data_IF_558978898664
#
_entry.id   IF_558978898664
#
_cell.length_a   1.000
_cell.length_b   1.000
_cell.length_c   1.000
_cell.angle_alpha   90.00
_cell.angle_beta   90.00
_cell.angle_gamma   90.00
#
_symmetry.space_group_name_H-M   'P 1'
#
loop_
_entity.id
_entity.type
_entity.pdbx_description
1 polymer ?
#
# COMPACT_ATOMS: atom_id res chain seq x y z
N UNK A 1 -25.04 29.09 15.74
CA UNK A 1 -25.61 27.81 15.45
C UNK A 1 -24.84 26.94 14.27
N UNK A 2 -23.71 27.59 13.61
CA UNK A 2 -23.49 26.85 12.17
C UNK A 2 -21.69 26.40 12.29
N UNK A 3 -21.50 26.76 13.32
CA UNK A 3 -19.94 26.32 13.74
C UNK A 3 -19.94 24.60 13.85
N UNK A 4 -20.97 24.06 14.18
CA UNK A 4 -20.83 22.77 14.31
C UNK A 4 -20.38 21.39 13.23
N UNK A 5 -20.71 22.21 11.81
CA UNK A 5 -20.62 21.72 10.83
C UNK A 5 -19.18 22.02 9.90
N UNK A 6 -18.36 22.71 10.17
CA UNK A 6 -17.17 22.85 9.28
C UNK A 6 -15.83 21.67 9.46
N UNK A 7 -16.32 20.96 8.07
CA UNK A 7 -15.18 19.79 8.11
C UNK A 7 -13.97 19.88 7.19
N UNK A 8 -13.09 19.20 7.97
CA UNK A 8 -11.61 19.00 6.56
C UNK A 8 -11.84 17.58 5.76
N UNK A 9 -11.84 17.17 4.79
CA UNK A 9 -11.18 15.73 4.42
C UNK A 9 -9.74 16.08 4.42
N UNK A 10 -9.10 14.58 4.94
CA UNK A 10 -7.61 14.61 4.92
C UNK A 10 -7.68 12.95 4.02
N UNK A 11 -6.42 12.89 3.38
CA UNK A 11 -6.09 12.35 2.64
C UNK A 11 -4.63 11.50 2.71
N UNK A 12 -4.28 10.04 2.30
CA UNK A 12 -3.13 9.48 2.94
C UNK A 12 -2.67 9.28 1.14
N UNK A 13 -3.17 9.53 -0.07
CA UNK A 13 -2.72 9.39 -1.49
C UNK A 13 -1.69 10.13 -1.32
N UNK A 14 -0.14 9.52 -2.49
CA UNK A 14 0.72 10.16 -2.95
C UNK A 14 1.75 10.81 -2.04
N UNK A 15 1.76 9.73 -1.17
CA UNK A 15 2.87 9.44 0.00
C UNK A 15 4.29 9.43 -0.92
N UNK A 16 5.69 9.65 -0.51
CA UNK A 16 6.97 9.32 -1.45
C UNK A 16 7.48 8.46 -0.61
N UNK A 17 7.11 7.95 0.63
CA UNK A 17 8.02 7.46 1.55
C UNK A 17 9.42 8.06 1.92
N UNK A 18 9.37 8.98 1.87
CA UNK A 18 10.79 10.17 2.33
C UNK A 18 10.48 10.76 3.60
N UNK A 19 11.36 11.37 4.46
CA UNK A 19 11.23 12.32 5.28
C UNK A 19 10.94 13.42 5.15
N UNK A 20 11.45 14.18 3.75
CA UNK A 20 11.31 15.06 3.32
C UNK A 20 9.80 15.39 3.31
N UNK A 21 9.22 13.71 2.28
CA UNK A 21 7.45 14.23 1.68
C UNK A 21 6.82 13.50 2.96
N UNK A 22 6.83 12.87 3.95
CA UNK A 22 6.10 13.24 5.13
C UNK A 22 5.60 14.27 5.84
N UNK A 23 6.42 15.15 5.65
CA UNK A 23 5.55 16.74 6.32
C UNK A 23 4.49 16.75 5.63
N UNK A 24 4.38 16.64 4.21
CA UNK A 24 3.06 17.00 3.85
C UNK A 24 1.99 16.50 4.38
N UNK A 25 1.96 15.29 4.90
CA UNK A 25 1.29 14.16 5.91
C UNK A 25 1.08 13.83 6.90
N UNK A 26 1.87 14.51 7.39
CA UNK A 26 1.56 15.08 9.12
C UNK A 26 0.74 16.33 9.30
N UNK A 27 -0.79 15.75 9.59
CA UNK A 27 -1.51 16.84 9.48
C UNK A 27 -1.88 17.30 11.17
N UNK A 28 -1.59 18.53 11.32
CA UNK A 28 -1.72 19.23 12.60
C UNK A 28 -3.28 19.96 12.94
N UNK A 29 -3.30 19.76 13.91
CA UNK A 29 -4.90 20.24 14.37
C UNK A 29 -4.01 21.35 15.76
N UNK A 30 -4.85 22.71 15.75
CA UNK A 30 -4.59 23.90 16.68
C UNK A 30 -5.46 24.16 17.27
N UNK A 31 -6.27 24.11 18.83
CA UNK A 31 -7.11 24.99 19.11
C UNK A 31 -6.22 26.16 19.95
N UNK A 32 -6.86 27.60 18.66
CA UNK A 32 -6.18 29.02 19.68
C UNK A 32 -7.22 29.33 20.35
N UNK A 33 -6.90 29.16 21.96
CA UNK A 33 -7.35 30.40 22.77
C UNK A 33 -7.34 31.94 23.01
N UNK A 34 -8.15 32.47 21.69
CA UNK A 34 -7.61 33.87 21.50
C UNK A 34 -7.72 34.79 23.39
N UNK A 35 -7.06 34.57 23.82
CA UNK A 35 -7.35 35.60 25.07
C UNK A 35 -7.20 37.23 24.42
N UNK A 36 -8.30 37.98 24.61
CA UNK A 36 -8.60 39.07 24.57
C UNK A 36 -7.97 40.13 25.24
N UNK A 37 -6.27 40.06 25.22
CA UNK A 37 -5.42 40.77 25.86
C UNK A 37 -5.29 42.02 25.31
N UNK A 38 -5.58 43.06 25.12
CA UNK A 38 -6.19 43.98 23.76
C UNK A 38 -4.81 44.94 23.96
N UNK A 39 -3.36 44.30 25.15
CA UNK A 39 -2.12 44.97 24.56
C UNK A 39 -1.10 44.23 24.21
N UNK A 40 -1.50 43.06 23.90
CA UNK A 40 -0.15 42.20 23.26
C UNK A 40 -0.35 40.95 22.20
N UNK A 41 -1.66 41.22 21.79
CA UNK A 41 -2.39 40.19 20.89
C UNK A 41 -1.87 38.66 20.26
N UNK A 42 -0.95 38.10 21.47
CA UNK A 42 -0.54 36.73 22.02
C UNK A 42 -1.26 35.50 21.82
N UNK A 43 -1.85 34.86 21.30
CA UNK A 43 -2.31 33.18 21.67
C UNK A 43 -1.52 32.23 21.63
N UNK A 44 -1.05 31.54 22.39
CA UNK A 44 -0.88 30.55 22.79
C UNK A 44 -1.46 29.16 22.10
N UNK A 45 -1.09 28.47 20.83
CA UNK A 45 -2.08 27.55 20.00
C UNK A 45 -1.13 26.13 20.33
N UNK A 46 -2.00 25.53 20.94
CA UNK A 46 -1.09 23.81 21.09
C UNK A 46 -1.59 23.21 20.13
N UNK A 47 -0.47 22.73 19.47
CA UNK A 47 -0.55 21.90 17.87
C UNK A 47 -0.52 19.80 18.34
N UNK A 48 -1.66 19.52 17.75
CA UNK A 48 -1.74 18.19 18.07
C UNK A 48 -1.58 17.33 16.83
N UNK A 49 -1.01 16.71 16.64
CA UNK A 49 -0.44 15.64 15.45
C UNK A 49 -1.84 14.67 14.89
N UNK A 50 -2.19 14.94 14.51
CA UNK A 50 -4.13 13.79 14.35
C UNK A 50 -3.21 12.13 13.16
N UNK A 51 -2.02 12.47 13.18
CA UNK A 51 -1.54 11.24 12.40
C UNK A 51 -1.07 9.96 13.21
N UNK A 52 -0.23 8.74 12.54
CA UNK A 52 0.97 8.19 13.39
C UNK A 52 2.12 8.43 12.31
N UNK A 53 3.01 8.60 12.55
CA UNK A 53 4.51 8.41 11.60
C UNK A 53 4.71 7.02 11.70
N UNK A 54 4.97 6.02 10.75
CA UNK A 54 5.09 5.05 10.75
C UNK A 54 6.83 5.01 9.92
N UNK A 55 7.93 3.85 11.07
CA UNK A 55 9.08 4.13 10.09
C UNK A 55 9.37 2.72 10.13
N UNK A 56 9.60 2.09 8.46
CA UNK A 56 9.97 0.55 8.01
C UNK A 56 10.86 0.48 7.33
N UNK A 57 11.88 -0.59 7.85
CA UNK A 57 12.96 -0.85 6.93
C UNK A 57 12.75 -2.07 6.37
N UNK A 58 12.77 -2.22 5.07
CA UNK A 58 12.47 -3.76 4.52
C UNK A 58 13.93 -4.39 4.46
N UNK A 59 13.79 -5.26 4.15
CA UNK A 59 15.56 -6.37 4.05
C UNK A 59 14.94 -7.46 3.34
N UNK A 60 16.14 -8.27 2.82
CA UNK A 60 16.28 -9.37 1.76
C UNK A 60 17.24 -10.33 2.25
N UNK A 61 17.00 -11.75 2.30
CA UNK A 61 18.37 -12.73 2.22
C UNK A 61 19.33 -12.06 2.79
N UNK A 62 18.54 -12.53 4.65
CA UNK A 62 20.10 -12.74 5.59
C UNK A 62 19.85 -11.50 6.26
N UNK A 63 19.18 -10.35 6.13
CA UNK A 63 19.45 -9.00 6.33
C UNK A 63 19.93 -8.16 5.56
N UNK A 64 19.89 -8.08 4.46
CA UNK A 64 20.76 -7.43 3.23
C UNK A 64 19.37 -6.08 3.00
N UNK A 65 19.72 -4.72 2.58
CA UNK A 65 18.60 -3.64 2.60
C UNK A 65 17.74 -4.09 1.36
N UNK A 66 16.59 -4.22 1.31
CA UNK A 66 15.77 -3.64 0.30
C UNK A 66 16.23 -2.45 -0.72
N UNK A 67 16.66 -2.18 -1.31
CA UNK A 67 16.75 -0.58 -2.14
C UNK A 67 15.93 -0.43 -3.45
N UNK A 68 16.23 0.66 -3.70
CA UNK A 68 15.41 1.07 -5.08
C UNK A 68 13.81 1.25 -5.21
N UNK A 69 13.20 1.02 -4.34
CA UNK A 69 11.55 1.04 -4.12
C UNK A 69 11.19 1.65 -4.45
N UNK A 70 10.16 1.41 -5.73
CA UNK A 70 9.85 2.69 -6.69
C UNK A 70 8.05 3.17 -6.52
N UNK A 71 7.19 1.45 -5.24
CA UNK A 71 6.29 1.62 -4.98
C UNK A 71 6.05 0.86 -3.98
N UNK A 72 4.80 0.96 -3.02
CA UNK A 72 5.11 0.33 -1.86
C UNK A 72 3.27 0.37 -1.86
N UNK A 73 2.53 -1.11 -1.79
CA UNK A 73 1.09 -0.84 -1.56
C UNK A 73 1.12 -1.65 0.01
N UNK A 74 0.25 -0.76 0.56
CA UNK A 74 0.01 -1.39 2.30
C UNK A 74 -1.61 -1.48 2.48
N UNK A 75 -1.69 -2.75 2.67
CA UNK A 75 -3.29 -3.30 3.36
C UNK A 75 -3.16 -3.76 4.60
N UNK A 76 -4.48 -3.80 4.71
CA UNK A 76 -5.00 -4.78 6.40
C UNK A 76 -5.11 -6.09 6.26
N UNK A 77 -4.38 -6.70 6.85
CA UNK A 77 -4.66 -8.80 6.54
C UNK A 77 -5.81 -8.94 8.13
N UNK A 78 -5.90 -8.04 9.10
CA UNK A 78 -6.61 -8.37 10.08
C UNK A 78 -6.41 -6.76 10.91
N UNK A 79 -7.54 -5.94 11.22
CA UNK A 79 -8.18 -4.58 11.83
C UNK A 79 -8.03 -3.72 10.73
N UNK A 80 -8.34 -2.71 10.57
CA UNK A 80 -8.37 -1.74 9.79
C UNK A 80 -7.45 -0.98 9.36
N UNK A 81 -7.46 -0.16 8.02
CA UNK A 81 -6.04 0.74 7.29
C UNK A 81 -7.42 1.92 7.02
N UNK A 82 -6.69 2.85 7.18
CA UNK A 82 -7.73 4.38 6.57
C UNK A 82 -6.94 4.62 5.61
N UNK A 83 -7.57 5.03 4.27
CA UNK A 83 -7.00 5.92 2.92
C UNK A 83 -7.48 7.07 3.16
N UNK A 84 -8.53 7.56 3.74
CA UNK A 84 -9.12 9.05 4.11
C UNK A 84 -9.50 9.41 5.42
N UNK A 85 -9.99 10.07 5.95
CA UNK A 85 -10.81 10.93 6.94
C UNK A 85 -11.29 12.11 6.74
N UNK A 86 -12.65 12.75 7.65
CA UNK A 86 -13.34 13.77 7.54
C UNK A 86 -13.15 14.13 8.90
N UNK A 87 -12.02 15.74 9.08
CA UNK A 87 -12.22 15.80 10.68
C UNK A 87 -13.27 17.15 10.62
N UNK A 88 -13.19 17.10 12.14
CA UNK A 88 -13.94 18.30 12.26
C UNK A 88 -13.25 19.46 12.96
N UNK A 89 -13.30 20.44 12.60
CA UNK A 89 -12.54 21.53 12.38
C UNK A 89 -12.36 22.30 14.16
N UNK A 90 -14.00 22.44 14.50
CA UNK A 90 -13.90 22.17 16.16
C UNK A 90 -12.86 21.64 17.49
N UNK A 91 -13.06 20.31 17.10
CA UNK A 91 -11.93 19.71 18.01
C UNK A 91 -11.33 18.67 17.32
N UNK A 92 -10.79 19.01 15.99
CA UNK A 92 -9.80 18.02 15.79
C UNK A 92 -10.01 16.55 15.44
N UNK A 93 -11.74 16.23 15.99
CA UNK A 93 -11.77 15.14 16.05
C UNK A 93 -12.69 14.68 14.43
N UNK A 94 -12.15 13.19 14.24
CA UNK A 94 -12.67 12.20 13.19
C UNK A 94 -14.25 12.37 13.01
N UNK A 95 -15.15 12.75 11.80
CA UNK A 95 -16.20 12.55 11.98
C UNK A 95 -16.60 11.26 11.04
N UNK A 96 -15.64 10.74 10.42
CA UNK A 96 -15.89 9.62 9.86
C UNK A 96 -14.44 9.53 9.40
N UNK A 97 -14.22 7.92 8.89
CA UNK A 97 -13.03 7.52 8.15
C UNK A 97 -13.45 6.38 7.14
N UNK A 98 -12.75 6.35 5.82
CA UNK A 98 -13.18 5.67 4.85
C UNK A 98 -11.48 4.64 5.02
N UNK A 99 -11.88 3.05 4.58
CA UNK A 99 -11.18 1.92 4.92
C UNK A 99 -10.38 2.31 3.17
N UNK A 100 -9.37 1.90 3.26
CA UNK A 100 -8.87 1.93 2.05
C UNK A 100 -7.20 1.25 2.16
N UNK A 101 -6.47 1.07 1.00
CA UNK A 101 -5.32 0.65 0.61
C UNK A 101 -4.43 2.10 0.58
N UNK A 102 -2.63 1.73 1.45
CA UNK A 102 -2.20 3.20 1.14
C UNK A 102 -1.35 2.97 -0.01
N UNK A 103 -0.84 3.75 -0.56
CA UNK A 103 0.30 3.78 -2.02
C UNK A 103 1.13 4.59 -1.71
N UNK A 104 2.13 4.05 -1.57
CA UNK A 104 3.59 5.24 -1.94
C UNK A 104 4.32 5.04 -3.35
N UNK A 105 4.40 6.14 -3.77
CA UNK A 105 5.01 6.01 -5.41
C UNK A 105 6.72 6.90 -5.14
N UNK A 106 7.57 6.26 -5.37
CA UNK A 106 9.05 7.33 -5.35
C UNK A 106 9.62 6.82 -6.93
N UNK A 107 9.35 7.38 -8.06
CA UNK A 107 10.33 7.03 -9.19
C UNK A 107 11.59 6.93 -8.97
N UNK A 108 11.94 7.73 -7.97
CA UNK A 108 13.63 7.78 -8.00
C UNK A 108 14.29 6.87 -7.19
N UNK A 109 13.45 5.90 -6.40
CA UNK A 109 14.04 4.28 -5.53
C UNK A 109 13.95 4.89 -3.83
N UNK A 110 13.30 4.76 -3.45
CA UNK A 110 13.35 4.52 -1.63
C UNK A 110 14.25 3.56 -1.80
N UNK A 111 15.14 3.88 -0.53
CA UNK A 111 16.49 2.99 -0.35
C UNK A 111 16.52 3.55 1.32
N UNK A 112 16.36 2.38 2.10
CA UNK A 112 16.72 2.96 3.40
C UNK A 112 15.77 2.81 4.69
N UNK A 113 14.85 3.81 5.11
CA UNK A 113 14.13 3.85 5.98
C UNK A 113 13.07 4.91 5.33
N UNK A 114 11.92 4.11 5.34
CA UNK A 114 10.83 4.13 4.84
C UNK A 114 9.74 4.96 5.55
N UNK A 115 9.25 6.08 5.69
CA UNK A 115 8.30 6.74 6.32
C UNK A 115 6.45 6.75 5.65
N UNK A 116 6.28 6.51 6.66
CA UNK A 116 4.60 6.28 5.73
C UNK A 116 3.40 7.42 6.79
N UNK A 117 2.85 7.97 6.90
CA UNK A 117 1.90 8.54 7.48
C UNK A 117 0.47 7.46 7.75
N UNK A 118 -0.19 7.29 8.67
CA UNK A 118 -1.59 6.83 8.72
C UNK A 118 -2.45 7.05 9.84
N UNK A 119 -3.44 7.25 9.26
CA UNK A 119 -4.93 7.55 10.50
C UNK A 119 -4.68 6.36 11.68
N UNK A 120 -4.83 7.35 13.28
CA UNK A 120 -5.05 6.61 13.77
C UNK A 120 -6.06 4.66 13.75
N UNK A 121 -5.22 3.57 14.06
CA UNK A 121 -6.03 2.59 13.53
C UNK A 121 -5.52 1.09 14.24
N UNK A 122 -5.77 0.16 14.15
CA UNK A 122 -4.84 -1.14 14.92
C UNK A 122 -5.53 -1.68 13.88
N UNK A 123 -4.53 -2.54 12.43
CA UNK A 123 -3.84 -3.22 11.77
C UNK A 123 -2.76 -4.30 11.70
N UNK A 124 -2.92 -5.31 11.49
CA UNK A 124 -2.01 -6.25 10.47
C UNK A 124 -1.65 -5.97 9.25
N UNK A 125 -0.53 -5.20 8.97
CA UNK A 125 -0.06 -4.40 7.57
C UNK A 125 0.60 -5.90 7.11
N UNK A 126 0.36 -5.56 5.73
CA UNK A 126 0.91 -6.60 4.43
C UNK A 126 1.41 -5.26 3.94
N UNK A 127 2.13 -5.89 3.14
CA UNK A 127 3.11 -4.71 1.91
C UNK A 127 3.56 -5.37 0.78
N UNK A 128 3.18 -4.76 -0.38
CA UNK A 128 3.72 -5.55 -1.58
C UNK A 128 4.54 -3.90 -2.35
N UNK A 129 5.84 -4.79 -2.37
CA UNK A 129 6.81 -3.54 -2.60
C UNK A 129 7.13 -4.22 -4.63
N UNK A 130 7.04 -2.97 -4.86
CA UNK A 130 8.22 -2.38 -6.05
C UNK A 130 9.19 -2.19 -6.27
N UNK A 131 10.31 -2.63 -7.04
CA UNK A 131 11.42 -2.45 -6.87
C UNK A 131 11.45 -1.24 -8.63
N UNK A 132 12.88 -1.17 -8.92
CA UNK A 132 13.31 -0.36 -10.59
C UNK A 132 13.09 -1.20 -11.46
N UNK A 133 13.49 -2.33 -10.89
CA UNK A 133 13.94 -3.44 -11.48
C UNK A 133 12.61 -4.23 -12.15
N UNK A 134 11.67 -3.73 -11.34
CA UNK A 134 10.39 -4.69 -11.36
C UNK A 134 9.97 -5.75 -10.82
N UNK A 135 11.26 -6.56 -9.67
CA UNK A 135 11.41 -7.15 -8.88
C UNK A 135 9.54 -6.90 -8.23
N UNK A 136 8.89 -8.24 -7.01
CA UNK A 136 7.87 -7.35 -6.47
C UNK A 136 8.07 -8.29 -5.38
N UNK A 137 8.22 -8.03 -4.18
CA UNK A 137 8.45 -8.47 -2.88
C UNK A 137 6.86 -8.19 -1.83
N UNK A 138 6.72 -9.46 -1.18
CA UNK A 138 6.09 -9.14 0.12
C UNK A 138 6.50 -9.13 1.80
N UNK A 139 5.84 -8.24 2.16
CA UNK A 139 6.42 -7.97 4.04
C UNK A 139 5.20 -8.32 4.69
N UNK A 140 5.41 -8.41 6.02
CA UNK A 140 4.32 -8.39 7.14
C UNK A 140 4.49 -7.84 8.16
N UNK A 141 3.60 -7.40 9.06
CA UNK A 141 4.18 -7.30 10.20
C UNK A 141 3.46 -8.33 11.01
N UNK A 142 4.35 -8.99 12.11
CA UNK A 142 3.92 -10.54 12.53
C UNK A 142 2.68 -10.66 13.25
N UNK A 143 2.21 -9.15 13.77
CA UNK A 143 1.10 -9.30 14.37
C UNK A 143 0.46 -7.90 14.37
N UNK A 144 -0.82 -7.20 15.27
CA UNK A 144 -1.28 -6.02 14.63
C UNK A 144 -1.35 -5.49 15.58
N UNK A 145 -0.87 -3.68 14.98
CA UNK A 145 -0.34 -2.74 15.27
C UNK A 145 -0.96 -1.84 16.00
N UNK A 146 -0.91 -1.11 16.89
CA UNK A 146 -1.54 0.02 17.46
C UNK A 146 -1.15 1.18 16.85
N UNK A 147 -1.52 1.77 16.19
CA UNK A 147 -1.14 3.10 14.89
C UNK A 147 -2.02 4.45 16.29
N UNK A 148 -1.43 5.10 16.64
CA UNK A 148 -1.86 5.99 17.97
C UNK A 148 -1.78 7.90 17.34
N UNK A 149 -2.58 8.40 17.29
CA UNK A 149 -2.56 9.35 16.98
C UNK A 149 -1.32 10.20 17.96
N UNK A 150 -0.44 10.99 17.16
CA UNK A 150 0.61 12.02 17.49
C UNK A 150 1.85 10.90 17.92
N UNK A 151 1.78 9.57 17.47
CA UNK A 151 3.17 9.15 17.65
C UNK A 151 4.19 8.45 16.57
N UNK A 152 5.25 8.46 16.60
CA UNK A 152 5.78 7.40 15.75
C UNK A 152 6.12 5.98 16.02
N UNK A 153 5.60 5.10 15.10
CA UNK A 153 5.86 3.76 15.20
C UNK A 153 7.48 3.13 14.67
N UNK A 154 7.61 2.46 15.16
CA UNK A 154 9.11 2.03 14.34
C UNK A 154 8.78 1.06 14.31
N UNK A 155 8.76 0.14 13.23
CA UNK A 155 8.84 -1.16 13.05
C UNK A 155 10.22 -2.07 13.42
N UNK A 156 11.09 -3.22 13.48
CA UNK A 156 11.35 -4.73 13.05
C UNK A 156 11.78 -4.01 11.79
N UNK A 157 12.83 -4.37 11.53
CA UNK A 157 13.32 -4.88 10.06
C UNK A 157 12.15 -5.98 9.39
N UNK A 158 11.40 -5.85 8.66
CA UNK A 158 10.44 -6.87 8.16
C UNK A 158 11.33 -7.47 6.42
N UNK A 159 11.50 -8.69 6.70
CA UNK A 159 12.24 -9.68 5.94
C UNK A 159 10.92 -9.40 4.38
N UNK A 160 11.66 -9.50 3.37
CA UNK A 160 10.99 -9.61 1.97
C UNK A 160 11.09 -10.75 1.42
N UNK A 161 9.97 -10.98 0.89
CA UNK A 161 10.19 -12.42 -0.09
C UNK A 161 10.07 -12.07 -1.24
N UNK A 162 10.63 -12.56 -2.26
CA UNK A 162 10.22 -12.12 -3.61
C UNK A 162 9.66 -13.09 -4.43
N UNK A 163 8.46 -12.23 -4.68
CA UNK A 163 7.34 -13.37 -5.62
C UNK A 163 8.00 -13.56 -6.34
N UNK A 164 7.81 -14.74 -7.09
CA UNK A 164 8.05 -15.79 -8.34
C UNK A 164 7.44 -15.01 -9.39
N UNK A 165 7.85 -14.68 -10.54
CA UNK A 165 7.67 -13.72 -11.97
C UNK A 165 7.70 -15.08 -13.12
N UNK A 166 6.47 -14.74 -13.65
CA UNK A 166 5.92 -15.46 -15.34
C UNK A 166 6.73 -14.64 -16.21
N UNK A 167 7.01 -15.29 -17.51
CA UNK A 167 6.89 -14.89 -18.85
C UNK A 167 5.88 -15.04 -19.61
N UNK A 168 5.61 -14.38 -20.81
CA UNK A 168 5.06 -14.53 -21.95
C UNK A 168 4.99 -16.22 -22.39
N UNK A 169 4.19 -16.81 -22.52
CA UNK A 169 4.47 -17.94 -22.86
C UNK A 169 4.47 -19.63 -21.44
N UNK A 170 5.28 -18.77 -20.54
CA UNK A 170 4.97 -20.09 -19.68
C UNK A 170 3.45 -20.87 -19.05
N UNK A 171 3.88 -21.91 -18.99
CA UNK A 171 2.67 -22.56 -18.57
C UNK A 171 2.25 -22.44 -17.11
N UNK A 172 1.03 -22.30 -16.47
CA UNK A 172 0.60 -22.25 -15.25
C UNK A 172 -0.04 -23.11 -14.99
N UNK A 173 0.49 -23.96 -13.43
CA UNK A 173 0.06 -24.69 -13.00
C UNK A 173 -1.27 -24.43 -11.58
N UNK A 174 -2.07 -25.57 -11.58
CA UNK A 174 -3.08 -25.56 -10.31
C UNK A 174 -2.31 -25.19 -8.93
N UNK A 175 -0.99 -25.49 -9.00
CA UNK A 175 -0.59 -24.99 -7.34
C UNK A 175 0.21 -23.26 -7.42
N UNK A 176 -0.38 -22.76 -8.33
CA UNK A 176 0.03 -21.40 -8.53
C UNK A 176 1.22 -21.41 -9.08
N UNK A 177 2.13 -22.28 -9.58
CA UNK A 177 3.48 -21.99 -9.92
C UNK A 177 3.58 -22.19 -11.68
N UNK A 178 4.56 -21.39 -12.13
CA UNK A 178 5.04 -21.29 -13.68
C UNK A 178 5.96 -21.85 -14.16
N UNK A 179 6.47 -22.56 -15.24
CA UNK A 179 7.67 -22.54 -15.72
C UNK A 179 7.36 -22.62 -17.18
N UNK A 180 8.46 -22.24 -17.57
CA UNK A 180 8.87 -22.35 -19.67
C UNK A 180 8.57 -23.18 -20.35
N UNK A 181 8.72 -24.58 -19.72
CA UNK A 181 8.70 -25.96 -20.20
C UNK A 181 7.43 -26.50 -19.18
N UNK A 182 6.63 -27.26 -20.34
CA UNK A 182 5.94 -28.15 -19.78
C UNK A 182 6.02 -29.15 -18.50
N UNK A 183 5.59 -29.16 -17.27
CA UNK A 183 6.01 -30.34 -16.82
C UNK A 183 5.01 -31.10 -16.06
N UNK A 184 4.82 -32.23 -16.72
CA UNK A 184 4.43 -33.70 -17.21
C UNK A 184 3.56 -34.22 -15.36
N UNK A 185 4.37 -33.36 -14.20
CA UNK A 185 4.32 -33.97 -13.06
C UNK A 185 3.33 -33.19 -12.39
N UNK A 186 2.36 -31.88 -12.97
CA UNK A 186 1.93 -31.07 -12.43
C UNK A 186 0.23 -30.63 -13.50
N UNK A 187 -0.84 -30.22 -12.77
CA UNK A 187 -1.87 -30.10 -13.73
C UNK A 187 -1.84 -28.48 -14.16
N UNK A 188 -1.66 -28.45 -15.81
CA UNK A 188 -1.39 -27.13 -15.98
C UNK A 188 -2.93 -26.48 -16.47
N UNK A 189 -3.37 -25.45 -16.05
CA UNK A 189 -4.45 -25.03 -16.16
C UNK A 189 -4.23 -23.94 -17.28
N UNK A 190 -3.11 -23.84 -17.82
CA UNK A 190 -3.23 -22.49 -18.42
C UNK A 190 -1.76 -21.74 -18.84
N UNK A 191 -1.96 -21.12 -19.67
CA UNK A 191 -0.45 -20.61 -20.77
C UNK A 191 -0.38 -18.91 -20.71
N UNK A 192 0.32 -18.37 -19.54
CA UNK A 192 0.47 -16.98 -19.84
C UNK A 192 0.67 -16.19 -21.31
N UNK A 193 -0.25 -15.33 -21.14
CA UNK A 193 -0.68 -14.60 -22.91
C UNK A 193 0.17 -12.97 -22.78
N UNK A 194 0.17 -12.79 -21.08
CA UNK A 194 -0.08 -11.03 -21.12
C UNK A 194 0.39 -10.89 -19.34
N UNK A 195 1.26 -9.97 -19.28
CA UNK A 195 1.70 -9.65 -17.86
C UNK A 195 1.11 -8.09 -17.60
N UNK A 196 0.81 -8.42 -16.51
CA UNK A 196 0.06 -7.38 -15.87
C UNK A 196 1.48 -6.09 -14.97
N UNK A 197 0.97 -4.91 -15.03
CA UNK A 197 1.51 -4.42 -14.06
C UNK A 197 1.44 -4.28 -12.45
N UNK A 198 1.95 -4.01 -11.74
CA UNK A 198 1.80 -4.12 -9.99
C UNK A 198 0.08 -3.31 -9.68
N UNK A 199 -0.08 -2.19 -10.61
CA UNK A 199 -1.56 -1.97 -10.94
C UNK A 199 -2.62 -2.68 -11.51
N UNK A 200 -2.29 -3.87 -11.90
CA UNK A 200 -3.35 -4.65 -12.54
C UNK A 200 -3.60 -4.04 -13.86
N UNK A 201 -2.64 -3.20 -14.63
CA UNK A 201 -3.12 -2.78 -16.22
C UNK A 201 -1.86 -3.57 -16.95
N UNK A 202 -2.61 -4.12 -18.05
CA UNK A 202 -1.68 -5.00 -19.16
C UNK A 202 -0.73 -4.03 -19.60
N UNK A 203 0.59 -4.54 -19.31
CA UNK A 203 1.93 -4.06 -19.46
C UNK A 203 2.69 -4.62 -21.01
N UNK A 204 2.48 -4.52 -21.95
CA UNK A 204 3.67 -5.27 -23.12
C UNK A 204 5.07 -4.61 -22.67
N UNK A 205 5.29 -3.91 -22.44
CA UNK A 205 6.54 -3.57 -22.18
C UNK A 205 7.38 -4.79 -20.86
N UNK A 206 6.91 -5.02 -20.28
CA UNK A 206 7.32 -6.17 -19.07
C UNK A 206 8.10 -7.70 -19.56
N UNK A 207 9.01 -7.71 -19.37
CA UNK A 207 9.97 -9.43 -19.70
C UNK A 207 9.10 -10.16 -18.75
N UNK A 208 9.06 -9.72 -17.83
CA UNK A 208 8.63 -10.77 -16.55
C UNK A 208 7.32 -9.56 -15.60
N UNK A 209 6.28 -10.59 -14.40
CA UNK A 209 5.84 -10.41 -13.80
C UNK A 209 4.89 -11.48 -12.95
N UNK A 210 4.50 -10.80 -11.56
CA UNK A 210 4.20 -11.97 -11.04
C UNK A 210 2.49 -11.80 -10.86
N UNK A 211 2.32 -10.81 -11.79
CA UNK A 211 0.92 -10.06 -12.32
C UNK A 211 0.52 -10.59 -13.43
N UNK A 212 0.04 -11.20 -13.91
CA UNK A 212 -0.38 -11.14 -15.64
C UNK A 212 -2.13 -11.93 -15.79
N UNK A 213 -2.07 -12.57 -16.96
CA UNK A 213 -3.42 -13.30 -17.58
C UNK A 213 -3.11 -14.62 -17.96
N UNK A 214 -3.41 -15.51 -17.92
CA UNK A 214 -3.44 -17.12 -18.62
C UNK A 214 -5.06 -16.90 -19.39
N UNK A 215 -4.42 -17.55 -20.86
CA UNK A 215 -5.83 -18.83 -21.44
C UNK A 215 -5.86 -20.34 -21.21
N UNK A 216 -6.87 -20.74 -20.36
CA UNK A 216 -7.05 -22.03 -19.75
C UNK A 216 -7.24 -22.68 -21.03
N UNK A 217 -6.38 -24.37 -20.17
CA UNK A 217 -6.34 -25.80 -21.80
C UNK A 217 -7.68 -25.98 -21.44
N UNK A 218 -8.83 -25.79 -20.87
CA UNK A 218 -9.73 -26.72 -21.16
C UNK A 218 -11.17 -25.81 -21.37
N UNK A 219 -12.06 -26.47 -22.01
CA UNK A 219 -13.27 -26.15 -22.92
C UNK A 219 -14.41 -25.51 -21.97
N UNK A 220 -14.15 -25.51 -20.90
CA UNK A 220 -15.21 -24.52 -20.27
C UNK A 220 -14.50 -23.78 -18.62
N UNK A 221 -13.25 -23.33 -19.07
CA UNK A 221 -12.38 -22.50 -17.86
C UNK A 221 -12.93 -21.22 -18.64
N UNK A 222 -13.16 -20.06 -17.80
CA UNK A 222 -13.22 -18.43 -18.21
C UNK A 222 -11.22 -18.18 -18.07
N UNK A 223 -11.28 -17.40 -18.80
CA UNK A 223 -10.05 -16.44 -18.54
C UNK A 223 -9.51 -16.66 -17.27
N UNK A 224 -8.53 -17.07 -17.01
CA UNK A 224 -8.18 -16.15 -14.89
C UNK A 224 -7.07 -15.15 -15.05
N UNK A 225 -7.41 -14.45 -13.77
CA UNK A 225 -5.52 -13.79 -13.27
C UNK A 225 -5.72 -14.58 -12.46
N UNK A 226 -4.09 -14.88 -12.43
CA UNK A 226 -3.24 -15.75 -10.99
C UNK A 226 -2.90 -15.10 -10.19
N UNK A 227 -4.00 -13.88 -10.04
CA UNK A 227 -3.47 -13.06 -8.43
C UNK A 227 -4.61 -13.36 -8.08
N UNK A 228 -4.98 -13.01 -6.51
CA UNK A 228 -5.60 -13.27 -5.53
C UNK A 228 -7.28 -12.37 -5.47
N UNK A 229 -7.14 -11.96 -6.47
CA UNK A 229 -8.65 -11.30 -6.61
C UNK A 229 -9.12 -11.74 -8.44
N UNK A 230 -9.93 -12.15 -8.60
CA UNK A 230 -10.95 -12.87 -9.82
C UNK A 230 -11.89 -11.73 -9.42
N UNK A 231 -11.38 -10.67 -10.80
CA UNK A 231 -12.09 -10.14 -11.40
C UNK A 231 -12.50 -10.75 -12.71
N UNK A 232 -13.99 -10.77 -13.02
CA UNK A 232 -14.73 -11.49 -14.02
C UNK A 232 -13.99 -10.29 -15.29
N UNK A 233 -13.65 -11.23 -16.25
CA UNK A 233 -13.37 -10.15 -17.45
C UNK A 233 -14.55 -10.31 -18.36
N UNK A 234 -15.34 -9.06 -18.69
CA UNK A 234 -16.62 -9.15 -19.07
C UNK A 234 -16.30 -8.86 -20.61
N UNK A 235 -16.52 -9.69 -21.46
CA UNK A 235 -16.85 -9.36 -22.73
C UNK A 235 -15.94 -10.66 -23.59
N UNK A 236 -15.83 -11.86 -23.24
CA UNK A 236 -15.44 -12.84 -24.03
C UNK A 236 -16.72 -13.96 -24.20
N UNK A 237 -17.58 -13.42 -25.42
CA UNK A 237 -18.94 -14.14 -25.72
C UNK A 237 -17.66 -14.99 -26.67
N UNK A 238 -18.34 -16.68 -26.64
CA UNK A 238 -18.25 -17.74 -27.15
C UNK A 238 -18.83 -17.37 -28.43
#
# INVERSE_FOLDING_TARGET
TSSDTLTQTLNLSGQDGTLAGITNYDYLWAQCKAGMNETTGSSACEMTSLVTIGKFQFTVNGGSPLNNITRITITATAGTLYSSAVMKLKNGEFSSTQTGNITIKNKAGISGTTYISFFPSEAQLHFTLVTTTGEVYEAATSTTIKLEKGKVYEAPALTCTLLPSAKVGDYYYSDATFSSEKNENKTCIGIVYALDDADGNLSPTLSTSPFGRIVALGDNQSSTKWISKAEDIEGIEN
#
